data_IF_069960355016
#
_entry.id   IF_069960355016
#
_cell.length_a   1.000
_cell.length_b   1.000
_cell.length_c   1.000
_cell.angle_alpha   90.00
_cell.angle_beta   90.00
_cell.angle_gamma   90.00
#
_symmetry.space_group_name_H-M   'P 1'
#
loop_
_entity.id
_entity.type
_entity.pdbx_description
1 polymer ?
#
# COMPACT_ATOMS: atom_id res chain seq x y z
N UNK A 1 -20.49 -3.10 4.50
CA UNK A 1 -21.75 -3.77 4.19
C UNK A 1 -22.12 -3.89 2.87
N UNK A 2 -22.38 -5.34 2.05
CA UNK A 2 -22.51 -5.68 1.15
C UNK A 2 -23.61 -5.37 0.24
N UNK A 3 -23.94 -4.52 0.02
CA UNK A 3 -24.94 -3.31 -0.27
C UNK A 3 -24.73 -2.86 -1.71
N UNK A 4 -23.48 -2.47 -2.21
CA UNK A 4 -23.07 -2.10 -3.44
C UNK A 4 -23.04 -2.79 -4.65
N UNK A 5 -22.50 -3.66 -4.38
CA UNK A 5 -22.03 -4.76 -5.81
C UNK A 5 -22.26 -6.17 -5.35
N UNK A 6 -22.88 -6.88 -5.70
CA UNK A 6 -22.45 -8.15 -5.90
C UNK A 6 -21.37 -8.91 -6.71
N UNK A 7 -20.21 -8.63 -6.22
CA UNK A 7 -18.97 -9.40 -6.90
C UNK A 7 -17.51 -8.82 -6.81
N UNK A 8 -17.84 -7.63 -5.47
CA UNK A 8 -16.72 -7.20 -4.67
C UNK A 8 -16.04 -7.64 -3.13
N UNK A 9 -16.74 -8.93 -2.89
CA UNK A 9 -16.62 -9.77 -1.78
C UNK A 9 -15.41 -9.99 -1.60
N UNK A 10 -14.24 -10.48 -2.48
CA UNK A 10 -13.20 -10.86 -2.57
C UNK A 10 -11.76 -9.48 -2.12
N UNK A 11 -12.39 -8.37 -2.82
CA UNK A 11 -11.93 -7.28 -2.58
C UNK A 11 -11.66 -6.44 -0.67
N UNK A 12 -13.61 -6.97 -0.57
CA UNK A 12 -13.92 -6.57 0.92
C UNK A 12 -13.08 -7.13 1.92
N UNK A 13 -13.28 -8.55 1.54
CA UNK A 13 -12.93 -9.53 2.72
C UNK A 13 -11.00 -9.34 2.84
N UNK A 14 -10.36 -9.17 1.77
CA UNK A 14 -9.03 -9.07 1.59
C UNK A 14 -8.44 -7.55 2.85
N UNK A 15 -9.62 -6.55 2.40
CA UNK A 15 -8.81 -5.38 2.99
C UNK A 15 -9.65 -5.39 4.28
N UNK A 16 -10.74 -6.51 4.74
CA UNK A 16 -11.14 -6.60 6.28
C UNK A 16 -9.91 -7.24 7.03
N UNK A 17 -9.83 -8.69 6.26
CA UNK A 17 -8.15 -8.47 7.08
C UNK A 17 -7.13 -7.42 7.21
N UNK A 18 -7.05 -7.29 5.87
CA UNK A 18 -5.79 -5.77 6.32
C UNK A 18 -6.34 -4.60 7.70
N UNK A 19 -7.54 -4.27 7.20
CA UNK A 19 -8.19 -3.38 8.52
C UNK A 19 -7.48 -4.46 9.90
N UNK A 20 -7.69 -5.45 10.51
CA UNK A 20 -7.86 -6.13 11.39
C UNK A 20 -5.73 -6.22 11.44
N UNK A 21 -5.42 -6.11 10.94
CA UNK A 21 -3.40 -5.88 10.92
C UNK A 21 -3.21 -4.77 11.10
N UNK A 22 -3.76 -3.95 10.49
CA UNK A 22 -3.51 -2.42 10.92
C UNK A 22 -4.11 -1.89 12.24
N UNK A 23 -4.80 -2.25 12.73
CA UNK A 23 -5.82 -2.36 13.90
C UNK A 23 -4.85 -2.72 15.04
N UNK A 24 -4.15 -3.98 15.42
CA UNK A 24 -3.59 -4.87 15.55
C UNK A 24 -2.14 -3.93 15.90
N UNK A 25 -1.31 -3.37 14.78
CA UNK A 25 0.02 -2.95 14.97
C UNK A 25 -0.61 -1.71 15.20
N UNK A 26 -1.41 -0.40 14.69
CA UNK A 26 -1.76 0.34 15.62
C UNK A 26 -2.13 0.36 17.21
N UNK A 27 -2.40 -0.53 17.30
CA UNK A 27 -2.99 -0.62 18.85
C UNK A 27 -1.48 -1.11 19.99
N UNK A 28 -0.92 -1.73 19.25
CA UNK A 28 0.87 -2.01 20.00
C UNK A 28 1.58 -0.35 19.37
N UNK A 29 1.65 -0.16 18.15
CA UNK A 29 2.56 1.20 18.30
C UNK A 29 2.24 2.58 19.41
N UNK A 30 0.76 2.53 19.71
CA UNK A 30 0.51 3.16 20.44
C UNK A 30 0.77 3.21 22.31
N UNK A 31 0.89 1.95 22.34
CA UNK A 31 0.83 1.16 23.53
C UNK A 31 2.43 1.50 23.87
N UNK A 32 3.31 1.47 22.76
CA UNK A 32 4.46 1.42 22.90
C UNK A 32 5.59 2.93 22.74
N UNK A 33 4.80 3.69 22.12
CA UNK A 33 5.12 4.94 21.87
C UNK A 33 5.32 5.36 22.64
N UNK A 34 6.54 6.62 22.73
CA UNK A 34 6.35 8.04 23.51
C UNK A 34 5.24 8.46 23.37
N UNK A 35 5.32 9.55 24.66
CA UNK A 35 3.58 10.36 24.78
C UNK A 35 3.54 11.47 23.84
N UNK A 36 5.28 12.01 23.16
CA UNK A 36 4.87 12.97 22.09
C UNK A 36 4.11 12.88 20.69
N UNK A 37 4.79 11.19 20.59
CA UNK A 37 4.52 10.62 19.21
C UNK A 37 3.02 10.22 19.28
N UNK A 38 2.91 9.52 20.89
CA UNK A 38 1.32 8.65 20.87
C UNK A 38 0.33 9.85 20.67
N UNK A 39 0.54 11.15 21.11
CA UNK A 39 -0.57 11.92 20.80
C UNK A 39 -0.76 12.43 19.51
N UNK A 40 0.34 12.90 19.12
CA UNK A 40 0.77 13.07 17.14
C UNK A 40 -0.53 11.69 16.67
N UNK A 41 0.14 10.75 16.81
CA UNK A 41 -0.73 9.47 16.08
C UNK A 41 -2.05 8.97 16.46
N UNK A 42 -2.56 9.66 17.34
CA UNK A 42 -3.98 9.99 18.18
C UNK A 42 -4.77 10.47 17.54
N UNK A 43 -4.26 12.00 17.37
CA UNK A 43 -4.44 12.62 16.74
C UNK A 43 -4.70 12.61 15.09
N UNK A 44 -4.00 12.22 14.34
CA UNK A 44 -4.00 11.52 13.04
C UNK A 44 -5.16 10.15 12.98
N UNK A 45 -5.06 9.65 13.94
CA UNK A 45 -6.25 8.55 13.88
C UNK A 45 -7.85 8.92 13.93
N UNK A 46 -7.66 10.47 15.31
CA UNK A 46 -9.04 10.90 14.79
C UNK A 46 -9.70 11.17 14.19
N UNK A 47 -8.58 12.49 13.09
CA UNK A 47 -8.98 12.90 12.37
C UNK A 47 -9.35 11.97 11.05
N UNK A 48 -8.71 10.95 10.35
CA UNK A 48 -9.12 10.04 9.78
C UNK A 48 -10.69 9.32 10.03
N UNK A 49 -10.75 9.43 11.49
CA UNK A 49 -12.36 8.47 11.79
C UNK A 49 -13.05 9.73 11.55
N UNK A 50 -13.12 10.64 11.94
CA UNK A 50 -14.02 11.83 11.77
C UNK A 50 -13.99 11.86 10.58
N UNK A 51 -12.85 12.09 9.01
CA UNK A 51 -13.46 12.27 7.87
C UNK A 51 -13.90 10.75 7.68
N UNK A 52 -13.81 9.56 8.02
CA UNK A 52 -14.35 8.55 7.43
C UNK A 52 -15.98 8.68 7.64
N UNK A 53 -16.54 9.09 9.16
CA UNK A 53 -17.92 9.18 9.42
C UNK A 53 -18.49 10.58 8.90
N UNK A 54 -17.87 11.62 8.50
CA UNK A 54 -18.31 12.27 7.76
C UNK A 54 -18.70 12.02 6.43
N UNK A 55 -18.12 10.75 5.46
CA UNK A 55 -17.69 10.83 4.39
C UNK A 55 -18.91 9.45 4.39
N UNK A 56 -19.26 8.52 5.18
CA UNK A 56 -20.37 7.75 5.43
C UNK A 56 -21.89 8.66 5.41
N UNK A 57 -21.37 9.72 6.74
CA UNK A 57 -22.52 10.18 6.77
C UNK A 57 -23.14 11.04 5.38
N UNK A 58 -22.72 12.05 4.71
CA UNK A 58 -22.89 12.39 3.34
C UNK A 58 -23.51 11.57 1.93
N UNK A 59 -22.60 10.00 2.25
CA UNK A 59 -22.83 8.82 1.34
C UNK A 59 -24.25 8.45 1.28
N UNK A 60 -24.76 8.26 3.03
CA UNK A 60 -25.96 7.52 2.89
C UNK A 60 -26.97 8.66 3.33
N UNK A 61 -26.72 9.47 3.51
CA UNK A 61 -27.80 10.78 3.90
C UNK A 61 -28.62 11.91 3.04
N UNK A 62 -27.10 11.98 1.98
CA UNK A 62 -27.53 12.93 0.75
C UNK A 62 -27.42 12.38 -0.30
N UNK A 63 -26.32 11.44 -0.45
CA UNK A 63 -26.67 11.29 -2.06
C UNK A 63 -27.51 9.88 -2.22
N UNK A 64 -27.91 9.71 -3.76
CA UNK A 64 -28.73 8.77 -4.41
C UNK A 64 -27.85 7.97 -4.53
N UNK A 65 -28.30 6.69 -4.87
CA UNK A 65 -27.31 5.29 -5.29
C UNK A 65 -26.13 5.39 -6.45
N UNK A 66 -26.62 5.90 -7.46
CA UNK A 66 -25.62 5.93 -8.40
C UNK A 66 -24.42 7.07 -8.13
N UNK A 67 -24.89 8.45 -7.25
CA UNK A 67 -23.98 9.62 -7.24
C UNK A 67 -23.38 9.00 -5.84
N UNK A 68 -23.60 8.32 -5.09
CA UNK A 68 -22.60 7.45 -3.59
C UNK A 68 -21.73 6.59 -4.26
N UNK A 69 -22.04 5.81 -5.35
CA UNK A 69 -20.88 4.80 -5.60
C UNK A 69 -19.78 5.83 -6.62
N UNK A 70 -20.13 6.97 -7.37
CA UNK A 70 -19.24 7.50 -8.25
C UNK A 70 -18.38 8.41 -7.07
N UNK A 71 -19.67 9.02 -5.87
CA UNK A 71 -18.16 9.54 -5.04
C UNK A 71 -17.30 9.05 -4.23
N UNK A 72 -17.76 7.90 -3.75
CA UNK A 72 -16.56 7.26 -2.65
C UNK A 72 -15.43 6.22 -3.93
N UNK A 73 -15.96 5.85 -4.97
CA UNK A 73 -15.00 5.91 -5.93
C UNK A 73 -14.04 6.73 -6.36
N UNK A 74 -14.23 7.80 -6.67
CA UNK A 74 -13.46 8.82 -6.17
C UNK A 74 -12.35 9.25 -5.14
N UNK A 75 -13.03 8.81 -3.57
CA UNK A 75 -12.69 8.96 -2.68
C UNK A 75 -11.67 7.66 -2.31
N UNK A 76 -11.51 6.76 -2.81
CA UNK A 76 -11.06 5.46 -2.77
C UNK A 76 -9.84 5.37 -4.16
N UNK A 77 -10.08 5.63 -5.01
CA UNK A 77 -8.98 5.77 -6.21
C UNK A 77 -8.07 7.00 -5.61
N UNK A 78 -8.31 8.11 -5.41
CA UNK A 78 -7.45 9.55 -4.47
C UNK A 78 -6.73 8.54 -3.46
N UNK A 79 -7.48 8.06 -2.68
CA UNK A 79 -6.67 7.05 -1.20
C UNK A 79 -5.46 6.34 -1.91
N UNK A 80 -6.07 5.44 -2.61
CA UNK A 80 -5.02 4.57 -3.51
C UNK A 80 -4.14 5.19 -3.79
N UNK A 81 -4.04 5.98 -4.80
CA UNK A 81 -2.94 6.96 -5.23
C UNK A 81 -1.81 7.32 -4.16
N UNK A 82 -2.52 7.76 -3.28
CA UNK A 82 -1.74 8.40 -2.34
C UNK A 82 -0.94 7.40 -1.64
N UNK A 83 -1.70 6.26 -1.56
CA UNK A 83 -0.26 4.93 -0.97
C UNK A 83 0.56 4.72 -1.63
N UNK A 84 0.26 4.94 -3.04
CA UNK A 84 1.59 4.68 -4.01
C UNK A 84 2.94 5.76 -3.48
N UNK A 85 2.85 6.50 -2.55
CA UNK A 85 4.09 7.76 -1.96
C UNK A 85 4.80 6.86 -1.83
N UNK A 86 4.36 6.07 -0.52
CA UNK A 86 5.40 4.98 0.39
C UNK A 86 6.23 4.11 -0.85
N UNK A 87 5.72 3.83 -1.40
CA UNK A 87 6.73 2.71 -2.52
C UNK A 87 7.56 3.03 -3.49
N UNK A 88 7.47 4.63 -3.85
CA UNK A 88 7.88 5.68 -4.73
C UNK A 88 9.22 6.31 -3.55
N UNK A 89 8.62 6.09 -2.61
CA UNK A 89 9.35 6.49 -1.37
C UNK A 89 10.74 5.67 -1.67
N UNK A 90 10.06 4.53 -1.21
CA UNK A 90 11.33 3.52 -1.05
C UNK A 90 12.48 3.39 -2.42
N UNK A 91 11.80 3.40 -3.27
CA UNK A 91 12.57 3.08 -4.58
C UNK A 91 13.79 4.55 -4.14
N UNK A 92 13.37 5.41 -3.87
CA UNK A 92 13.89 7.16 -4.05
C UNK A 92 15.65 6.64 -3.27
N UNK A 93 15.16 5.74 -1.89
CA UNK A 93 15.36 5.41 -0.54
C UNK A 93 16.75 4.82 -1.33
N UNK A 94 16.12 3.14 -1.72
CA UNK A 94 17.15 2.60 -2.62
C UNK A 94 18.27 3.18 -3.18
N UNK A 95 17.88 3.90 -4.35
CA UNK A 95 18.54 4.37 -5.30
C UNK A 95 19.50 5.31 -4.54
N UNK A 96 19.32 6.14 -3.75
CA UNK A 96 20.06 7.01 -2.91
C UNK A 96 20.89 6.15 -2.16
N UNK A 97 20.80 4.97 -1.40
CA UNK A 97 21.44 4.50 -0.07
C UNK A 97 21.99 3.41 -1.15
N UNK A 98 21.92 2.94 -2.08
CA UNK A 98 22.40 1.73 -2.61
C UNK A 98 22.20 0.42 -2.34
N UNK A 99 21.66 0.29 -1.19
CA UNK A 99 20.74 -0.49 -0.70
C UNK A 99 20.06 -1.60 -0.80
N UNK A 100 19.41 -2.57 -1.14
CA UNK A 100 18.03 -3.12 -0.55
C UNK A 100 17.85 -3.57 0.80
N UNK A 101 18.21 -3.00 1.73
CA UNK A 101 18.27 -3.51 3.13
C UNK A 101 16.91 -2.80 3.42
N UNK A 102 16.47 -1.87 3.05
CA UNK A 102 14.89 -1.39 3.15
C UNK A 102 13.78 -1.84 2.45
N UNK A 103 14.45 -3.30 1.47
CA UNK A 103 12.95 -3.81 0.72
C UNK A 103 13.20 -5.35 0.76
N UNK A 104 12.45 -6.09 1.47
CA UNK A 104 12.61 -7.46 1.19
C UNK A 104 11.94 -7.42 -0.10
N UNK A 105 12.42 -8.37 -0.73
CA UNK A 105 12.39 -9.33 -1.82
C UNK A 105 11.13 -9.95 -1.63
N UNK A 106 10.55 -10.42 -0.55
CA UNK A 106 9.44 -11.29 -0.50
C UNK A 106 8.06 -10.73 -0.58
N UNK A 107 8.40 -9.30 0.08
CA UNK A 107 7.12 -8.36 0.36
C UNK A 107 7.03 -7.56 -0.95
N UNK A 108 7.95 -7.28 -1.97
CA UNK A 108 8.12 -6.71 -3.30
C UNK A 108 7.41 -7.67 -3.68
N UNK A 109 7.81 -8.85 -3.96
CA UNK A 109 7.12 -9.81 -4.83
C UNK A 109 5.71 -10.11 -4.92
N UNK A 110 5.40 -10.65 -3.42
CA UNK A 110 4.00 -10.33 -3.04
C UNK A 110 3.47 -9.76 -3.11
N UNK A 111 3.49 -8.28 -2.68
CA UNK A 111 2.91 -7.04 -3.48
C UNK A 111 2.31 -6.76 -4.76
N UNK A 112 3.35 -7.12 -5.89
CA UNK A 112 3.48 -7.56 -7.42
C UNK A 112 2.38 -8.40 -7.42
N UNK A 113 2.52 -9.54 -7.10
CA UNK A 113 1.61 -10.30 -7.39
C UNK A 113 0.15 -10.37 -6.92
N UNK A 114 0.13 -9.94 -5.87
CA UNK A 114 -1.62 -9.25 -5.59
C UNK A 114 -2.04 -8.32 -6.42
N UNK A 115 -0.89 -7.47 -6.56
CA UNK A 115 -1.92 -5.93 -7.40
C UNK A 115 -1.95 -6.47 -8.85
N UNK A 116 -0.80 -7.85 -9.62
CA UNK A 116 -1.60 -8.50 -10.81
C UNK A 116 -2.78 -9.00 -10.30
N UNK A 117 -2.92 -10.16 -9.50
CA UNK A 117 -4.26 -10.63 -9.41
C UNK A 117 -5.39 -9.91 -9.36
N UNK A 118 -5.25 -8.67 -8.67
CA UNK A 118 -6.76 -7.37 -8.32
C UNK A 118 -6.16 -6.83 -9.90
N UNK A 119 -5.24 -6.91 -10.60
CA UNK A 119 -5.47 -6.11 -11.61
C UNK A 119 -6.36 -6.95 -12.84
N UNK A 120 -5.97 -8.28 -12.75
CA UNK A 120 -6.62 -9.02 -13.67
C UNK A 120 -8.20 -9.13 -13.48
N UNK A 121 -8.43 -9.66 -12.21
CA UNK A 121 -9.66 -9.58 -11.44
C UNK A 121 -10.90 -8.44 -11.68
N UNK A 122 -10.27 -7.27 -11.93
CA UNK A 122 -10.44 -6.08 -12.36
C UNK A 122 -10.93 -6.19 -14.28
N UNK A 123 -10.05 -6.61 -14.40
CA UNK A 123 -10.36 -6.73 -16.05
C UNK A 123 -11.57 -7.77 -16.19
N UNK A 124 -11.67 -9.41 -15.66
CA UNK A 124 -12.34 -10.23 -15.86
C UNK A 124 -13.82 -9.07 -15.45
N UNK A 125 -13.94 -8.65 -14.48
CA UNK A 125 -15.06 -7.87 -13.90
C UNK A 125 -15.77 -6.68 -14.75
N UNK A 126 -14.59 -6.06 -15.88
CA UNK A 126 -14.99 -4.96 -16.17
C UNK A 126 -15.43 -3.86 -15.13
N UNK A 127 -14.44 -3.74 -14.43
CA UNK A 127 -14.34 -2.28 -13.15
C UNK A 127 -13.41 -1.31 -13.45
N UNK A 128 -13.23 -0.09 -13.88
CA UNK A 128 -12.40 0.72 -14.25
C UNK A 128 -11.65 0.72 -12.22
N UNK A 129 -12.29 0.88 -11.79
CA UNK A 129 -11.91 1.64 -10.05
C UNK A 129 -11.33 0.22 -9.70
N UNK A 130 -11.77 -0.80 -10.07
CA UNK A 130 -10.19 -1.67 -9.74
C UNK A 130 -9.38 -2.30 -10.45
N UNK A 131 -9.43 -2.29 -11.89
CA UNK A 131 -7.99 -2.82 -12.67
C UNK A 131 -7.31 -0.97 -12.90
N UNK A 132 -7.99 0.16 -12.52
CA UNK A 132 -6.81 0.93 -13.16
C UNK A 132 -5.70 1.37 -11.64
N UNK A 133 -6.08 0.91 -10.75
CA UNK A 133 -5.00 1.65 -9.33
C UNK A 133 -4.25 0.49 -9.35
N UNK A 134 -4.89 -1.12 -9.57
CA UNK A 134 -4.22 -2.16 -9.27
C UNK A 134 -3.28 -2.62 -10.32
N UNK A 135 -3.11 -2.05 -11.81
CA UNK A 135 -2.39 -1.75 -13.02
C UNK A 135 -1.31 -0.98 -12.59
N UNK A 136 -1.46 0.24 -11.71
CA UNK A 136 -0.59 1.38 -11.42
C UNK A 136 0.15 0.38 -10.21
N UNK A 137 -0.15 -0.13 -9.50
CA UNK A 137 0.47 -0.86 -8.34
C UNK A 137 1.00 -1.87 -8.99
N UNK A 138 1.08 -2.47 -10.03
CA UNK A 138 1.87 -3.79 -10.79
C UNK A 138 3.19 -3.53 -11.23
N UNK A 139 3.14 -2.08 -12.04
CA UNK A 139 3.77 -1.34 -12.34
C UNK A 139 4.49 -0.97 -11.54
N UNK A 140 4.41 -0.75 -10.78
CA UNK A 140 5.07 -0.09 -9.04
C UNK A 140 5.78 -1.16 -8.62
N UNK A 141 5.20 -2.17 -8.60
CA UNK A 141 5.41 -4.01 -7.85
C UNK A 141 6.82 -4.32 -9.13
N UNK A 142 6.44 -4.35 -9.91
CA UNK A 142 8.00 -4.47 -11.30
C UNK A 142 9.13 -3.72 -11.41
N UNK A 143 8.65 -2.21 -11.06
CA UNK A 143 9.67 -1.44 -11.00
C UNK A 143 10.58 -2.04 -9.47
N UNK A 144 9.87 -2.15 -8.32
CA UNK A 144 10.56 -2.38 -7.46
C UNK A 144 11.01 -3.89 -7.34
N UNK A 145 10.50 -5.07 -8.03
CA UNK A 145 11.11 -6.23 -8.37
C UNK A 145 13.21 -6.12 -9.05
N UNK A 146 12.92 -5.16 -10.58
CA UNK A 146 13.70 -5.09 -10.67
C UNK A 146 15.01 -4.51 -10.56
N UNK A 147 14.88 -3.19 -9.48
CA UNK A 147 15.86 -2.34 -8.84
C UNK A 147 16.19 -3.54 -7.81
N UNK A 148 15.24 -4.11 -7.22
CA UNK A 148 16.10 -5.32 -6.22
C UNK A 148 17.06 -6.10 -6.87
N UNK A 149 16.42 -6.42 -8.03
CA UNK A 149 17.53 -7.67 -8.78
C UNK A 149 18.84 -7.13 -9.17
N UNK A 150 18.69 -5.41 -9.62
CA UNK A 150 19.90 -4.99 -10.41
C UNK A 150 20.71 -4.68 -8.63
N UNK A 151 20.85 -3.65 -7.51
CA UNK A 151 21.23 -3.31 -6.60
C UNK A 151 21.87 -4.66 -5.52
N UNK A 152 20.99 -6.26 -5.64
CA UNK A 152 21.62 -7.13 -4.95
C UNK A 152 22.54 -7.75 -5.63
N UNK A 153 22.61 -7.74 -7.00
CA UNK A 153 23.47 -8.12 -7.49
C UNK A 153 25.00 -7.32 -7.54
N UNK A 154 25.02 -5.77 -7.39
CA UNK A 154 25.83 -5.31 -7.57
C UNK A 154 26.25 -5.04 -5.51
N UNK A 155 25.90 -5.55 -4.67
CA UNK A 155 26.05 -5.97 -3.14
C UNK A 155 26.58 -7.32 -2.74
N UNK A 156 26.25 -8.33 -3.94
CA UNK A 156 27.00 -9.30 -3.98
C UNK A 156 27.98 -9.18 -4.67
N UNK A 157 28.51 -8.26 -5.58
CA UNK A 157 30.25 -8.64 -6.35
C UNK A 157 30.64 -7.14 -5.08
N UNK A 158 30.42 -6.48 -4.35
CA UNK A 158 30.93 -5.84 -3.54
C UNK A 158 31.56 -6.64 -2.39
N UNK A 159 30.63 -7.10 -2.40
CA UNK A 159 31.53 -8.75 -1.17
C UNK A 159 32.23 -9.44 -1.32
N UNK A 160 32.37 -9.61 -2.96
CA UNK A 160 33.06 -10.70 -3.47
C UNK A 160 34.60 -10.47 -3.56
N UNK A 161 35.01 -8.65 -3.98
CA UNK A 161 36.00 -8.33 -3.61
C UNK A 161 36.95 -8.70 -2.29
N UNK A 162 37.81 -9.32 -2.47
CA UNK A 162 38.12 -10.04 -1.61
C UNK A 162 38.99 -8.81 -0.44
N UNK A 163 38.66 -8.55 0.84
CA UNK A 163 39.68 -7.62 1.40
C UNK A 163 41.13 -8.01 1.84
N UNK A 164 41.66 -8.73 1.06
CA UNK A 164 43.19 -8.95 0.50
C UNK A 164 44.08 -7.86 0.11
N UNK A 165 43.57 -6.82 0.59
CA UNK A 165 44.94 -6.08 0.58
C UNK A 165 45.47 -5.93 1.99
N UNK A 166 46.00 -7.48 2.42
CA UNK A 166 47.09 -7.78 3.27
C UNK A 166 48.47 -6.66 3.44
N UNK A 167 48.51 -6.23 3.97
CA UNK A 167 49.77 -5.16 4.19
C UNK A 167 50.58 -6.14 4.34
N UNK A 168 51.60 -6.58 3.46
CA UNK A 168 52.95 -7.44 3.18
C UNK A 168 54.15 -6.96 1.98
#
# INVERSE_FOLDING_TARGET
>A
MPVVKTGIILVATVNSFGAVFQLVYLSIFITYAERATKLRMLGFLGAVAVIFVFVVFVSLGVLEYDDRQTFVGYLSVASLISMFASPLFIIKLVIKTRSVEFMPFNLSFATFLMSLSFSAYGIFKEDPFLYIPNGIGTILGLVQLALYSYYSKISGEDSREPLIVSYV
#
